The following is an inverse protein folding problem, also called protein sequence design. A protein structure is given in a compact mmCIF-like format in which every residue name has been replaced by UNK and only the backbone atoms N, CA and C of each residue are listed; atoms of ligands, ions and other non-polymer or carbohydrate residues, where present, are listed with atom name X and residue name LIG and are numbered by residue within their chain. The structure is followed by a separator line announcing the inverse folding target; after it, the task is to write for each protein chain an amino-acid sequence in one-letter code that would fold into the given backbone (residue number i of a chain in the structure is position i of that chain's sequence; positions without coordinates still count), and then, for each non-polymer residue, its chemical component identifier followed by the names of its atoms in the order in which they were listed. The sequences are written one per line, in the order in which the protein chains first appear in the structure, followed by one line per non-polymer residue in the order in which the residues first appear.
data_IF_192288131843
#
_entry.id   IF_192288131843
#
_cell.length_a   1.000
_cell.length_b   1.000
_cell.length_c   1.000
_cell.angle_alpha   90.00
_cell.angle_beta   90.00
_cell.angle_gamma   90.00
#
_symmetry.space_group_name_H-M   'P 1'
#
loop_
_entity.id
_entity.type
_entity.pdbx_description
1 polymer ?
#
# COMPACT_ATOMS: atom_id res chain seq x y z
N UNK A 1 2.50 -28.49 -27.66
CA UNK A 1 2.73 -28.10 -26.69
C UNK A 1 3.25 -27.35 -26.50
N UNK A 2 2.79 -25.81 -26.43
CA UNK A 2 3.25 -24.84 -25.91
C UNK A 2 4.15 -25.22 -24.81
N UNK A 3 5.22 -24.85 -24.95
CA UNK A 3 6.49 -24.60 -23.56
C UNK A 3 5.54 -24.17 -23.05
N UNK A 4 5.92 -24.56 -21.77
CA UNK A 4 5.86 -23.72 -20.64
C UNK A 4 7.36 -23.18 -19.95
N UNK A 5 6.80 -21.92 -19.61
CA UNK A 5 7.85 -20.86 -19.49
C UNK A 5 8.51 -20.95 -18.28
N UNK A 6 9.94 -20.74 -17.64
CA UNK A 6 9.59 -21.53 -16.25
C UNK A 6 11.22 -20.36 -16.18
N UNK A 7 11.68 -19.65 -15.01
CA UNK A 7 12.02 -18.85 -14.60
C UNK A 7 13.59 -19.41 -14.47
N UNK A 8 14.74 -18.32 -15.31
CA UNK A 8 16.11 -18.81 -15.13
C UNK A 8 16.59 -18.65 -13.83
N UNK A 9 16.20 -18.12 -12.87
CA UNK A 9 16.91 -17.84 -11.31
C UNK A 9 16.03 -18.49 -10.42
N UNK A 10 16.45 -18.15 -9.01
CA UNK A 10 16.34 -18.10 -8.14
C UNK A 10 15.00 -17.72 -7.52
N UNK A 11 14.15 -17.35 -7.49
CA UNK A 11 12.81 -16.68 -6.52
C UNK A 11 12.98 -16.41 -4.79
N UNK A 12 13.87 -15.80 -3.95
CA UNK A 12 13.32 -15.68 -3.11
C UNK A 12 12.85 -14.35 -2.25
N UNK A 13 12.35 -14.70 -0.86
CA UNK A 13 11.76 -13.87 -0.61
C UNK A 13 11.62 -13.53 0.61
N UNK A 14 12.35 -14.00 1.37
CA UNK A 14 13.29 -14.22 2.73
C UNK A 14 14.48 -13.20 3.34
N UNK A 15 14.94 -12.85 2.57
CA UNK A 15 16.27 -11.91 2.48
C UNK A 15 16.24 -10.61 1.69
N UNK A 16 17.63 -9.74 1.32
CA UNK A 16 17.44 -8.73 0.50
C UNK A 16 17.87 -9.67 -0.58
N UNK A 17 17.53 -8.90 -1.38
CA UNK A 17 17.98 -9.12 -3.21
C UNK A 17 19.60 -8.31 -3.61
N UNK A 18 20.39 -9.40 -4.15
CA UNK A 18 21.24 -8.82 -4.39
C UNK A 18 22.02 -8.29 -6.00
N UNK A 19 22.62 -7.83 -6.05
CA UNK A 19 22.82 -7.47 -7.62
C UNK A 19 22.90 -8.54 -8.20
N UNK A 20 23.36 -9.77 -8.46
CA UNK A 20 23.24 -10.93 -9.20
C UNK A 20 21.85 -11.23 -9.60
N UNK A 21 21.44 -11.54 -8.10
CA UNK A 21 19.64 -12.19 -8.50
C UNK A 21 18.64 -11.02 -9.46
N UNK A 22 18.85 -9.49 -8.93
CA UNK A 22 18.58 -8.61 -9.74
C UNK A 22 18.77 -8.71 -11.33
N UNK A 23 20.14 -8.69 -11.53
CA UNK A 23 20.49 -8.55 -13.37
C UNK A 23 20.09 -10.18 -13.73
N UNK A 24 19.79 -11.45 -13.20
CA UNK A 24 19.35 -12.63 -13.49
C UNK A 24 17.49 -12.58 -13.68
N UNK A 25 16.85 -11.92 -13.02
CA UNK A 25 15.74 -11.27 -13.04
C UNK A 25 15.39 -10.54 -14.22
N UNK A 26 16.16 -9.26 -14.94
CA UNK A 26 16.30 -8.92 -15.73
C UNK A 26 16.34 -9.16 -16.96
N UNK A 27 17.13 -10.26 -16.77
CA UNK A 27 17.72 -11.10 -17.93
C UNK A 27 16.63 -12.10 -18.68
N UNK A 28 15.87 -12.64 -17.38
CA UNK A 28 14.65 -13.64 -17.66
C UNK A 28 13.51 -12.86 -18.93
N UNK A 29 13.18 -11.66 -18.14
CA UNK A 29 12.56 -10.69 -18.87
C UNK A 29 12.73 -10.12 -20.04
N UNK A 30 13.30 -9.82 -20.14
CA UNK A 30 14.17 -9.58 -21.68
C UNK A 30 14.94 -10.88 -22.66
N UNK A 31 14.76 -11.63 -21.86
CA UNK A 31 14.66 -13.05 -22.84
C UNK A 31 13.92 -13.48 -24.25
N UNK A 32 14.14 -13.70 -25.12
CA UNK A 32 13.43 -13.89 -26.82
C UNK A 32 12.15 -14.56 -26.17
N UNK A 33 12.35 -15.62 -25.41
CA UNK A 33 11.80 -16.59 -24.87
C UNK A 33 10.59 -16.40 -24.35
N UNK A 34 11.17 -15.40 -23.21
CA UNK A 34 9.38 -14.78 -22.06
C UNK A 34 8.71 -13.95 -23.33
N UNK A 35 9.32 -12.73 -24.28
CA UNK A 35 8.86 -12.11 -25.13
C UNK A 35 7.87 -12.73 -26.05
N UNK A 36 8.27 -13.98 -26.53
CA UNK A 36 7.33 -14.76 -27.36
C UNK A 36 6.05 -15.49 -26.36
N UNK A 37 6.71 -15.85 -25.35
CA UNK A 37 5.75 -16.34 -24.97
C UNK A 37 4.48 -15.32 -24.36
N UNK A 38 4.83 -14.30 -24.03
CA UNK A 38 4.33 -12.88 -23.35
C UNK A 38 2.97 -12.66 -24.48
N UNK A 39 3.60 -12.45 -25.68
CA UNK A 39 3.61 -12.54 -27.33
C UNK A 39 2.04 -13.51 -27.45
N UNK A 40 2.29 -14.61 -27.54
CA UNK A 40 1.66 -16.03 -27.78
C UNK A 40 0.50 -15.58 -26.67
N UNK A 41 0.35 -15.18 -25.45
CA UNK A 41 -1.04 -15.05 -24.88
C UNK A 41 -1.31 -13.80 -24.60
N UNK A 42 -1.42 -13.01 -26.01
CA UNK A 42 -1.97 -11.62 -26.53
C UNK A 42 -0.74 -10.74 -25.71
N UNK A 43 0.14 -10.43 -25.61
CA UNK A 43 0.49 -9.38 -24.41
C UNK A 43 2.04 -9.13 -25.08
N UNK A 44 2.10 -7.50 -25.24
CA UNK A 44 3.59 -6.98 -26.02
C UNK A 44 4.20 -6.18 -24.50
N UNK A 45 5.18 -7.26 -24.02
CA UNK A 45 6.32 -6.74 -22.83
C UNK A 45 6.23 -5.20 -23.65
N UNK A 46 6.90 -4.74 -22.50
CA UNK A 46 8.05 -3.39 -22.53
C UNK A 46 9.51 -3.44 -23.29
N UNK A 47 9.84 -2.19 -23.21
CA UNK A 47 10.91 -2.82 -23.32
C UNK A 47 12.05 -1.85 -22.60
N UNK A 48 13.01 -2.80 -22.41
CA UNK A 48 14.04 -2.48 -20.61
C UNK A 48 14.63 -1.36 -22.23
N UNK A 49 15.05 -0.30 -21.52
CA UNK A 49 16.06 0.53 -21.83
C UNK A 49 17.48 0.49 -21.33
N UNK A 50 18.45 0.29 -22.27
CA UNK A 50 19.79 -0.09 -22.31
C UNK A 50 20.96 1.13 -21.45
N UNK A 51 21.29 0.90 -20.50
CA UNK A 51 22.49 2.08 -20.18
C UNK A 51 23.58 1.92 -20.20
N UNK A 52 23.40 3.44 -21.54
CA UNK A 52 24.62 4.15 -22.30
C UNK A 52 25.92 3.77 -21.59
N UNK A 53 26.00 4.05 -20.36
CA UNK A 53 27.67 3.78 -19.68
C UNK A 53 27.95 3.11 -18.88
N UNK A 54 26.94 1.80 -18.77
CA UNK A 54 27.46 0.77 -18.13
C UNK A 54 27.50 -0.84 -19.34
N UNK A 55 26.50 -0.59 -20.49
CA UNK A 55 26.32 -1.83 -20.86
C UNK A 55 25.51 -2.78 -20.52
N UNK A 56 25.04 -2.09 -19.44
CA UNK A 56 23.54 -3.22 -18.30
C UNK A 56 22.13 -2.03 -18.64
N UNK A 57 21.80 -3.55 -17.93
CA UNK A 57 20.25 -3.48 -18.22
C UNK A 57 19.84 -2.65 -16.97
N UNK A 58 19.69 -1.11 -17.83
CA UNK A 58 18.66 -0.39 -16.51
C UNK A 58 17.56 -0.81 -15.95
N UNK A 59 16.71 0.08 -14.52
CA UNK A 59 15.77 -0.43 -14.19
C UNK A 59 14.42 0.29 -14.70
N UNK A 60 14.98 0.92 -15.85
CA UNK A 60 13.91 1.65 -16.71
C UNK A 60 13.03 0.82 -18.09
N UNK A 61 11.75 0.87 -18.18
CA UNK A 61 10.93 0.62 -19.39
C UNK A 61 10.00 1.08 -20.07
N UNK A 62 10.19 1.47 -21.50
CA UNK A 62 8.90 1.68 -22.07
C UNK A 62 8.31 0.99 -22.97
N UNK A 63 6.65 1.43 -22.75
CA UNK A 63 6.05 1.13 -24.16
C UNK A 63 6.27 0.82 -25.38
N UNK A 64 6.79 -0.52 -26.09
CA UNK A 64 7.60 -1.00 -27.36
C UNK A 64 5.96 -0.08 -28.52
N UNK A 65 4.92 -0.64 -28.32
CA UNK A 65 3.66 -0.21 -29.15
C UNK A 65 3.30 0.96 -29.25
N UNK A 66 2.97 1.68 -30.33
CA UNK A 66 2.32 3.27 -30.15
C UNK A 66 1.24 3.34 -28.84
N UNK A 67 1.65 4.31 -28.88
CA UNK A 67 0.17 5.16 -27.69
C UNK A 67 0.15 6.71 -27.43
N UNK A 68 -1.09 7.20 -27.25
CA UNK A 68 -1.98 8.08 -27.50
C UNK A 68 -0.95 8.92 -26.48
N UNK A 69 -1.04 10.56 -27.01
CA UNK A 69 -0.36 11.50 -26.32
C UNK A 69 -0.97 11.98 -24.81
N UNK A 70 -2.24 11.54 -24.92
CA UNK A 70 -3.58 11.64 -23.61
C UNK A 70 -4.67 10.43 -23.69
N UNK A 71 -4.57 9.66 -23.37
CA UNK A 71 -5.53 8.46 -23.05
C UNK A 71 -6.97 8.73 -21.69
N UNK A 72 -8.01 8.99 -22.11
CA UNK A 72 -8.93 9.14 -20.78
C UNK A 72 -9.25 7.54 -20.17
N UNK A 73 -9.52 7.32 -18.43
CA UNK A 73 -9.55 5.94 -18.28
C UNK A 73 -10.36 5.62 -18.58
N UNK A 74 -11.02 4.36 -19.04
CA UNK A 74 -11.57 3.88 -18.93
C UNK A 74 -12.05 2.19 -18.00
N UNK A 75 -12.08 2.26 -16.88
CA UNK A 75 -12.52 1.67 -15.69
C UNK A 75 -12.21 0.10 -16.06
N UNK A 76 -11.45 -1.09 -15.85
CA UNK A 76 -10.11 -0.83 -14.61
C UNK A 76 -8.92 0.35 -15.50
N UNK A 77 -8.89 0.59 -16.56
CA UNK A 77 -7.67 1.15 -17.37
C UNK A 77 -7.67 2.38 -16.79
N UNK A 78 -6.66 2.86 -16.63
CA UNK A 78 -5.93 4.37 -16.29
C UNK A 78 -6.15 5.52 -17.55
N UNK A 79 -5.71 6.62 -16.39
CA UNK A 79 -5.72 7.80 -17.55
C UNK A 79 -4.15 7.36 -17.81
N UNK A 80 -3.49 8.06 -18.92
CA UNK A 80 -2.24 8.31 -19.00
C UNK A 80 -2.09 9.47 -20.40
N UNK A 81 -0.81 10.14 -20.21
CA UNK A 81 -0.09 11.25 -20.79
C UNK A 81 1.34 11.18 -21.13
N UNK A 82 1.56 11.21 -22.12
CA UNK A 82 2.81 11.75 -22.80
C UNK A 82 3.49 12.66 -22.23
N UNK A 83 3.02 13.60 -21.22
CA UNK A 83 3.89 15.01 -20.91
C UNK A 83 5.04 14.61 -21.40
N UNK A 84 6.17 15.63 -21.62
CA UNK A 84 7.43 15.41 -21.67
C UNK A 84 8.25 17.30 -21.27
N UNK A 85 8.71 16.91 -20.37
CA UNK A 85 9.50 18.43 -19.63
C UNK A 85 10.72 18.51 -19.94
N UNK A 86 11.46 17.58 -20.60
CA UNK A 86 12.70 17.39 -21.68
C UNK A 86 12.72 16.51 -22.55
N UNK A 87 13.84 16.44 -24.06
CA UNK A 87 13.58 16.13 -24.48
C UNK A 87 14.37 14.72 -24.32
N UNK A 88 14.95 14.02 -22.96
CA UNK A 88 15.60 12.93 -22.50
C UNK A 88 14.35 11.92 -21.82
N UNK A 89 13.21 12.47 -21.72
CA UNK A 89 12.14 11.72 -21.17
C UNK A 89 11.42 11.03 -22.53
N UNK A 90 11.34 9.84 -22.02
CA UNK A 90 10.90 8.99 -22.69
C UNK A 90 9.66 8.69 -22.32
N UNK A 91 8.52 8.99 -23.11
CA UNK A 91 6.93 8.77 -22.45
C UNK A 91 6.88 7.73 -21.83
N UNK A 92 5.75 7.61 -21.03
CA UNK A 92 4.99 6.61 -20.24
C UNK A 92 6.38 5.85 -19.31
N UNK A 93 7.50 5.95 -19.39
CA UNK A 93 8.36 5.27 -18.96
C UNK A 93 8.45 4.64 -17.17
N UNK A 94 8.34 3.67 -17.11
CA UNK A 94 8.60 3.42 -15.75
C UNK A 94 9.50 2.44 -15.27
N UNK A 95 9.86 2.49 -13.63
CA UNK A 95 10.96 1.40 -13.20
C UNK A 95 10.83 0.33 -12.12
N UNK A 96 11.12 -0.83 -12.72
CA UNK A 96 11.61 -2.17 -11.49
C UNK A 96 12.74 -2.40 -11.16
N UNK A 97 13.44 -2.04 -10.22
CA UNK A 97 14.50 -2.04 -9.32
C UNK A 97 14.68 -3.29 -8.86
N UNK A 98 13.83 -4.38 -8.51
CA UNK A 98 13.82 -5.59 -7.94
C UNK A 98 13.90 -6.81 -9.08
N UNK A 99 13.34 -6.36 -10.19
CA UNK A 99 12.94 -7.38 -11.31
C UNK A 99 11.55 -8.39 -11.42
N UNK A 100 10.77 -7.78 -9.92
CA UNK A 100 9.73 -8.47 -9.43
C UNK A 100 8.47 -8.36 -10.86
N UNK A 101 8.33 -7.31 -11.56
CA UNK A 101 7.51 -6.28 -12.15
C UNK A 101 7.91 -6.13 -13.49
N UNK A 102 7.63 -6.53 -14.50
CA UNK A 102 7.05 -6.58 -15.65
C UNK A 102 6.03 -5.46 -16.02
N UNK A 103 5.74 -4.82 -17.14
CA UNK A 103 4.51 -3.90 -17.93
C UNK A 103 4.66 -4.16 -19.40
N UNK A 104 3.34 -4.23 -19.92
CA UNK A 104 3.04 -4.89 -21.14
C UNK A 104 1.93 -4.03 -21.73
N UNK A 105 1.93 -3.77 -22.93
CA UNK A 105 0.43 -3.84 -23.56
C UNK A 105 -0.32 -5.26 -24.44
N UNK A 106 -1.91 -5.10 -24.10
CA UNK A 106 -2.54 -5.88 -24.61
C UNK A 106 -2.86 -5.82 -25.99
N UNK A 107 -3.48 -6.70 -26.90
CA UNK A 107 -4.46 -6.77 -27.93
C UNK A 107 -4.69 -5.44 -28.48
N UNK A 108 -5.53 -4.61 -27.34
CA UNK A 108 -5.86 -3.22 -27.05
C UNK A 108 -5.18 -2.02 -27.20
N UNK A 109 -3.87 -2.26 -27.32
CA UNK A 109 -3.05 -1.36 -26.82
C UNK A 109 -3.09 -0.70 -25.25
N UNK A 110 -4.06 -1.34 -24.21
CA UNK A 110 -4.38 -1.10 -22.76
C UNK A 110 -2.63 -1.45 -22.03
N UNK A 111 -2.61 -0.30 -20.88
CA UNK A 111 -0.83 -0.61 -20.56
C UNK A 111 -1.60 -1.48 -19.09
N UNK A 112 -0.52 -2.85 -19.36
CA UNK A 112 -0.41 -3.72 -17.71
C UNK A 112 0.29 -4.07 -17.20
N UNK A 113 0.28 -4.66 -15.86
CA UNK A 113 1.70 -5.01 -15.35
C UNK A 113 1.11 -6.28 -14.54
N UNK A 114 2.64 -6.79 -14.31
CA UNK A 114 2.70 -8.50 -14.07
C UNK A 114 3.47 -8.76 -13.27
N UNK A 115 3.23 -9.54 -12.03
CA UNK A 115 4.42 -9.68 -11.03
C UNK A 115 4.21 -10.90 -11.21
N UNK A 116 6.08 -11.61 -10.47
CA UNK A 116 5.85 -12.98 -10.78
C UNK A 116 5.32 -13.13 -8.59
N UNK A 117 4.88 -14.26 -8.77
CA UNK A 117 3.94 -15.08 -7.82
C UNK A 117 4.48 -16.14 -7.48
N UNK A 118 5.00 -16.99 -6.25
CA UNK A 118 5.31 -18.25 -5.70
C UNK A 118 4.08 -18.75 -6.10
N UNK A 119 4.30 -19.90 -6.33
CA UNK A 119 2.72 -20.68 -5.79
C UNK A 119 2.56 -21.26 -4.18
N UNK A 120 1.78 -21.17 -4.10
CA UNK A 120 1.32 -21.63 -2.07
C UNK A 120 1.66 -20.94 -1.22
N UNK A 121 1.66 -19.23 -1.87
CA UNK A 121 1.72 -18.84 -0.65
C UNK A 121 0.49 -17.73 -0.53
N UNK A 122 0.88 -17.15 0.41
CA UNK A 122 -0.97 -16.24 0.63
C UNK A 122 -0.80 -15.07 -0.27
N UNK A 123 -0.10 -14.56 -0.77
CA UNK A 123 -0.33 -13.48 -1.89
C UNK A 123 -1.14 -14.46 -3.33
N UNK A 124 -0.42 -15.56 -3.53
CA UNK A 124 -1.49 -16.02 -4.55
C UNK A 124 -2.80 -16.45 -4.01
N UNK A 125 -3.05 -17.10 -3.05
CA UNK A 125 -4.50 -17.17 -2.58
C UNK A 125 -5.52 -16.08 -2.19
N UNK A 126 -4.69 -14.85 -2.34
CA UNK A 126 -5.39 -13.56 -2.13
C UNK A 126 -6.04 -13.13 -3.57
N UNK A 127 -4.55 -13.58 -4.55
CA UNK A 127 -4.75 -12.51 -6.19
C UNK A 127 -5.86 -13.64 -6.78
N UNK A 128 -5.66 -14.75 -6.38
CA UNK A 128 -6.74 -15.56 -6.57
C UNK A 128 -8.29 -15.68 -6.73
N UNK A 129 -8.65 -15.32 -5.19
CA UNK A 129 -9.95 -14.81 -4.56
C UNK A 129 -10.19 -13.34 -5.30
N UNK A 130 -9.37 -12.34 -5.78
CA UNK A 130 -9.29 -10.82 -5.75
C UNK A 130 -9.70 -11.32 -7.78
N UNK A 131 -8.71 -12.26 -8.43
CA UNK A 131 -9.61 -12.40 -9.43
C UNK A 131 -11.17 -12.83 -9.62
N UNK A 132 -11.17 -13.74 -8.73
CA UNK A 132 -12.54 -13.94 -8.92
C UNK A 132 -14.14 -13.34 -8.74
N UNK A 133 -13.66 -11.94 -7.91
CA UNK A 133 -14.33 -10.94 -7.54
C UNK A 133 -14.53 -10.02 -9.16
N UNK A 134 -15.96 -9.37 -9.33
CA UNK A 134 -16.46 -8.67 -10.33
C UNK A 134 -15.50 -7.19 -10.29
N UNK A 135 -15.38 -6.58 -11.47
CA UNK A 135 -15.03 -5.23 -11.28
C UNK A 135 -15.36 -3.97 -10.63
N UNK A 136 -17.10 -4.46 -10.65
CA UNK A 136 -17.43 -3.60 -9.54
C UNK A 136 -17.48 -3.70 -8.30
N UNK A 137 -17.25 -4.95 -7.73
CA UNK A 137 -17.00 -5.13 -5.77
C UNK A 137 -15.27 -4.63 -5.98
N UNK A 138 -14.56 -4.81 -6.89
CA UNK A 138 -12.82 -4.24 -6.78
C UNK A 138 -12.87 -2.83 -6.81
N UNK A 139 -14.01 -2.27 -7.63
CA UNK A 139 -13.51 -0.85 -7.85
C UNK A 139 -14.51 0.02 -6.37
N UNK A 140 -15.57 -0.79 -6.07
CA UNK A 140 -16.18 0.04 -4.57
C UNK A 140 -15.47 -0.44 -3.28
N UNK A 141 -14.78 -1.01 -3.49
CA UNK A 141 -13.60 -1.73 -2.44
C UNK A 141 -12.54 -0.73 -2.53
N UNK A 142 -11.80 -0.53 -3.67
CA UNK A 142 -10.64 -0.10 -4.08
C UNK A 142 -9.52 -1.02 -3.69
N UNK A 143 -9.63 -1.83 -4.16
CA UNK A 143 -8.90 -2.70 -4.40
C UNK A 143 -8.64 -3.10 -6.10
N UNK A 144 -7.09 -3.33 -6.11
CA UNK A 144 -6.50 -3.52 -7.18
C UNK A 144 -7.27 -4.63 -8.06
N UNK A 145 -7.84 -4.36 -9.38
CA UNK A 145 -8.56 -5.62 -10.01
C UNK A 145 -6.86 -6.33 -10.62
N UNK A 146 -7.43 -8.23 -10.69
CA UNK A 146 -7.05 -8.87 -11.40
C UNK A 146 -7.38 -9.77 -12.51
N UNK A 147 -6.96 -8.96 -13.65
CA UNK A 147 -7.85 -9.98 -14.96
C UNK A 147 -7.45 -11.14 -15.00
N UNK A 148 -6.49 -11.50 -14.99
CA UNK A 148 -5.48 -13.44 -15.22
C UNK A 148 -4.70 -13.92 -14.20
N UNK A 149 -4.63 -14.52 -13.99
CA UNK A 149 -3.53 -15.37 -13.15
C UNK A 149 -3.17 -16.72 -14.57
N UNK A 150 -1.74 -15.88 -14.97
CA UNK A 150 -1.06 -17.03 -15.51
C UNK A 150 -0.46 -18.20 -15.32
N UNK A 151 -0.38 -19.61 -15.25
CA UNK A 151 0.56 -20.53 -14.79
C UNK A 151 2.40 -20.69 -15.62
N UNK A 152 3.44 -20.45 -15.08
CA UNK A 152 4.38 -21.02 -15.27
C UNK A 152 4.81 -21.83 -14.38
N UNK A 153 5.85 -22.43 -14.30
CA UNK A 153 6.61 -23.75 -13.24
C UNK A 153 6.76 -23.09 -12.21
N UNK A 154 6.29 -23.51 -11.32
CA UNK A 154 6.19 -23.06 -9.82
C UNK A 154 5.97 -21.68 -9.42
N UNK A 155 4.91 -21.00 -10.34
CA UNK A 155 4.82 -19.53 -10.47
C UNK A 155 3.43 -18.90 -10.75
N UNK A 156 3.06 -18.23 -10.47
CA UNK A 156 1.89 -17.48 -11.23
C UNK A 156 2.33 -16.01 -11.60
N UNK A 157 1.85 -15.72 -13.17
CA UNK A 157 1.87 -14.25 -13.52
C UNK A 157 0.51 -13.66 -13.11
N UNK A 158 -0.13 -12.94 -12.24
CA UNK A 158 -0.82 -12.11 -12.24
C UNK A 158 -0.86 -10.63 -13.24
N UNK A 159 -2.15 -10.76 -13.84
CA UNK A 159 -2.11 -9.28 -14.82
C UNK A 159 -3.01 -8.23 -14.43
N UNK A 160 -2.59 -7.13 -14.37
CA UNK A 160 -2.85 -6.29 -13.42
C UNK A 160 -3.46 -5.02 -14.47
N UNK A 161 -4.46 -3.76 -14.18
CA UNK A 161 -4.45 -2.71 -14.88
C UNK A 161 -2.79 -1.92 -14.48
N UNK A 162 -1.96 -1.07 -15.33
CA UNK A 162 -1.16 -0.54 -15.26
C UNK A 162 -1.52 1.08 -14.17
N UNK A 163 -1.68 1.36 -13.54
CA UNK A 163 -1.64 2.07 -12.92
C UNK A 163 -0.58 2.98 -12.02
N UNK A 164 -0.52 4.52 -11.47
CA UNK A 164 0.35 4.94 -11.04
C UNK A 164 0.82 4.78 -9.77
N UNK A 165 2.06 5.41 -9.52
CA UNK A 165 2.04 5.04 -7.86
C UNK A 165 2.45 6.81 -7.38
N UNK A 166 2.99 7.01 -5.86
CA UNK A 166 2.95 8.04 -6.11
C UNK A 166 2.43 8.92 -5.75
N UNK A 167 1.47 8.72 -5.13
CA UNK A 167 -0.04 9.40 -4.77
C UNK A 167 -0.19 10.40 -4.36
N UNK A 168 0.72 11.01 -3.77
CA UNK A 168 0.91 11.87 -2.99
C UNK A 168 1.67 13.24 -3.85
N UNK A 169 2.14 12.73 -4.92
CA UNK A 169 2.58 14.03 -5.83
C UNK A 169 1.98 13.81 -7.26
N UNK A 170 2.05 14.96 -7.67
CA UNK A 170 1.89 16.21 -7.02
C UNK A 170 1.34 16.51 -6.17
N UNK A 171 2.19 17.14 -5.14
CA UNK A 171 1.72 17.94 -3.94
C UNK A 171 -0.26 18.31 -3.78
N UNK A 172 -0.73 17.36 -2.45
CA UNK A 172 -2.03 17.50 -2.76
C UNK A 172 -2.10 18.59 -2.06
N UNK A 173 -3.24 19.97 -2.46
CA UNK A 173 -3.85 21.13 -2.35
C UNK A 173 -4.93 21.20 -1.75
N UNK A 174 -5.80 20.45 -2.02
CA UNK A 174 -7.61 20.37 -1.37
C UNK A 174 -7.94 19.54 -0.54
N UNK A 175 -8.51 19.50 0.10
CA UNK A 175 -9.19 18.96 1.38
C UNK A 175 -9.97 17.30 0.97
N UNK A 176 -10.54 17.53 -0.01
CA UNK A 176 -11.01 16.35 -0.65
C UNK A 176 -10.08 15.56 -1.42
N UNK A 177 -8.87 15.99 -1.66
CA UNK A 177 -7.92 14.87 -2.37
C UNK A 177 -7.61 13.90 -0.96
N UNK A 178 -7.46 14.46 0.04
CA UNK A 178 -7.13 14.00 1.06
C UNK A 178 -7.75 13.18 1.95
N UNK A 179 -9.09 13.60 1.76
CA UNK A 179 -10.52 12.78 2.09
C UNK A 179 -10.65 11.35 1.40
N UNK A 180 -10.62 11.71 0.28
CA UNK A 180 -10.58 10.74 -0.84
C UNK A 180 -9.41 9.57 -0.99
N UNK A 181 -8.35 9.95 -0.47
CA UNK A 181 -7.08 8.87 -0.57
C UNK A 181 -7.54 8.03 1.00
N UNK A 182 -7.58 8.73 2.08
CA UNK A 182 -8.42 8.04 3.32
C UNK A 182 -9.21 7.44 3.46
N UNK A 183 -10.36 7.72 2.41
CA UNK A 183 -11.45 6.92 2.38
C UNK A 183 -10.98 5.94 1.13
N UNK A 184 -10.77 6.02 0.49
CA UNK A 184 -10.21 4.80 -0.68
C UNK A 184 -9.58 3.78 0.34
N UNK A 185 -8.34 4.16 1.20
CA UNK A 185 -7.61 3.27 1.81
C UNK A 185 -8.51 2.23 2.92
N UNK A 186 -9.32 3.16 3.85
CA UNK A 186 -10.14 2.78 4.84
C UNK A 186 -11.38 1.58 4.03
N UNK A 187 -12.08 1.85 2.89
CA UNK A 187 -12.78 0.68 1.99
C UNK A 187 -12.19 -0.17 1.53
N UNK A 188 -10.91 -0.09 1.11
CA UNK A 188 -9.72 -1.46 1.05
C UNK A 188 -9.79 -2.00 2.14
N UNK A 189 -9.11 -1.78 3.31
CA UNK A 189 -8.52 -2.93 4.59
C UNK A 189 -10.01 -3.25 5.14
N UNK A 190 -11.05 -2.61 5.16
CA UNK A 190 -12.23 -3.04 5.61
C UNK A 190 -13.05 -4.39 4.62
N UNK A 191 -12.72 -4.08 3.30
CA UNK A 191 -12.66 -5.14 2.59
C UNK A 191 -12.29 -6.54 2.50
N UNK A 192 -10.88 -6.41 2.94
CA UNK A 192 -9.40 -6.94 3.25
C UNK A 192 -9.80 -7.87 4.52
N UNK A 193 -10.22 -7.17 5.88
CA UNK A 193 -10.57 -7.58 6.52
C UNK A 193 -12.02 -8.34 6.67
N UNK A 194 -12.94 -7.82 6.11
CA UNK A 194 -14.12 -8.74 5.85
C UNK A 194 -14.26 -10.04 5.62
N UNK A 195 -13.07 -10.08 4.46
CA UNK A 195 -12.47 -11.42 3.60
C UNK A 195 -11.44 -11.73 4.63
N UNK A 196 -11.32 -11.97 5.58
CA UNK A 196 -10.23 -12.09 6.49
C UNK A 196 -8.73 -12.57 5.81
N UNK A 197 -8.58 -11.15 5.55
CA UNK A 197 -7.09 -10.93 4.96
C UNK A 197 -6.52 -10.13 5.68
N UNK A 198 -5.48 -10.06 6.03
CA UNK A 198 -4.32 -8.85 6.66
C UNK A 198 -3.45 -8.64 5.48
N UNK A 199 -3.33 -7.02 5.25
CA UNK A 199 -2.42 -6.99 4.64
C UNK A 199 -0.87 -6.81 5.15
N UNK A 200 -0.65 -6.43 5.76
CA UNK A 200 0.89 -6.46 6.77
C UNK A 200 1.78 -5.17 6.36
N UNK A 201 1.39 -4.79 5.07
CA UNK A 201 2.21 -3.47 4.90
C UNK A 201 1.58 -2.20 4.07
N UNK A 202 0.73 -1.91 5.27
CA UNK A 202 -0.24 -0.85 4.87
C UNK A 202 1.09 0.27 4.60
N UNK A 203 0.93 0.92 3.76
CA UNK A 203 1.55 2.28 3.06
C UNK A 203 0.74 2.90 1.89
N UNK A 204 1.62 4.32 1.88
CA UNK A 204 0.73 5.08 0.70
C UNK A 204 1.33 4.83 -0.35
N UNK A 205 2.99 3.99 -0.36
CA UNK A 205 3.58 3.62 -1.59
C UNK A 205 3.06 2.08 -2.35
N UNK A 206 1.73 1.46 -1.69
CA UNK A 206 0.89 0.71 -1.86
C UNK A 206 -0.39 0.82 -2.17
N UNK A 207 -0.52 2.08 -2.48
CA UNK A 207 -1.61 2.30 -3.09
C UNK A 207 -1.65 3.01 -4.69
N UNK A 208 -2.04 2.86 -5.44
CA UNK A 208 -2.05 3.23 -6.75
C UNK A 208 -3.09 4.00 -7.21
N UNK A 209 -2.90 4.53 -7.66
CA UNK A 209 -4.26 5.78 -9.04
C UNK A 209 -3.70 5.51 -10.22
N UNK A 210 -5.16 5.57 -10.84
CA UNK A 210 -5.56 5.18 -11.55
C UNK A 210 -5.32 6.79 -13.34
N UNK A 211 -4.07 6.68 -12.39
CA UNK A 211 -3.41 7.69 -13.43
C UNK A 211 -1.76 7.76 -14.00
N UNK A 212 -1.25 7.59 -14.79
CA UNK A 212 0.08 7.29 -14.75
C UNK A 212 1.00 8.04 -16.20
N UNK A 213 1.97 8.42 -16.09
CA UNK A 213 3.05 9.59 -16.77
C UNK A 213 3.90 8.75 -16.52
N UNK A 214 5.63 9.40 -17.53
CA UNK A 214 6.83 8.88 -17.02
C UNK A 214 6.63 9.17 -15.61
N UNK A 215 7.96 8.16 -14.78
CA UNK A 215 7.83 8.11 -13.54
C UNK A 215 8.75 9.43 -13.11
N UNK A 216 9.84 9.74 -13.86
CA UNK A 216 10.27 10.85 -13.13
C UNK A 216 9.41 12.15 -13.11
N UNK A 217 8.46 12.35 -13.81
CA UNK A 217 7.81 13.45 -13.71
C UNK A 217 6.61 13.78 -12.90
N UNK A 218 6.87 12.55 -11.44
CA UNK A 218 5.55 12.97 -10.23
C UNK A 218 5.65 14.44 -9.64
N UNK A 219 6.50 14.66 -9.91
CA UNK A 219 6.76 16.85 -9.42
C UNK A 219 5.94 17.14 -10.61
N UNK A 220 6.06 17.02 -11.62
CA UNK A 220 6.09 18.32 -12.70
C UNK A 220 4.74 17.96 -13.37
N UNK A 221 4.48 17.00 -13.01
CA UNK A 221 2.80 16.28 -13.76
C UNK A 221 1.84 17.20 -13.49
N UNK A 222 1.58 17.67 -15.09
CA UNK A 222 0.18 18.97 -14.66
C UNK A 222 -0.83 18.63 -14.59
N UNK A 223 -1.57 17.12 -15.24
CA UNK A 223 -2.79 16.44 -15.86
C UNK A 223 -2.84 15.66 -14.69
N UNK A 224 -2.22 15.32 -13.39
CA UNK A 224 -2.95 14.87 -12.59
C UNK A 224 -3.67 15.80 -11.62
N UNK A 225 -3.09 17.18 -11.13
CA UNK A 225 -3.75 17.88 -10.36
C UNK A 225 -5.27 18.37 -10.82
N UNK A 226 -5.07 18.72 -12.20
CA UNK A 226 -6.29 18.81 -13.11
C UNK A 226 -7.41 17.66 -13.06
N UNK A 227 -6.82 16.56 -13.17
CA UNK A 227 -7.71 15.47 -12.67
C UNK A 227 -7.80 15.26 -11.23
N UNK A 228 -7.66 15.82 -10.29
CA UNK A 228 -7.98 15.28 -9.16
C UNK A 228 -8.90 16.58 -8.69
N UNK A 229 -8.73 17.80 -9.29
CA UNK A 229 -9.79 18.63 -9.21
C UNK A 229 -10.89 18.72 -9.49
N UNK A 230 -11.48 17.72 -10.61
CA UNK A 230 -12.27 17.72 -10.91
C UNK A 230 -12.77 16.00 -10.23
N UNK A 231 -12.18 15.36 -9.55
CA UNK A 231 -12.82 14.31 -8.53
C UNK A 231 -12.81 13.04 -9.54
N UNK A 232 -12.33 13.01 -10.93
CA UNK A 232 -11.84 11.92 -11.91
C UNK A 232 -10.92 10.83 -11.28
N UNK A 233 -10.25 10.95 -10.25
CA UNK A 233 -8.96 9.55 -9.88
C UNK A 233 -10.01 8.37 -8.90
N UNK A 234 -9.11 7.49 -9.67
CA UNK A 234 -9.37 6.08 -8.18
C UNK A 234 -8.10 6.10 -7.17
N UNK A 235 -8.14 5.44 -6.43
CA UNK A 235 -7.05 5.11 -5.49
C UNK A 235 -7.35 3.57 -5.35
N UNK A 236 -6.63 2.87 -5.40
CA UNK A 236 -6.53 1.09 -4.85
C UNK A 236 -5.24 0.36 -4.48
N UNK A 237 -5.49 -0.32 -3.56
CA UNK A 237 -4.80 -1.02 -2.44
C UNK A 237 -4.40 -2.09 -3.47
N UNK A 238 -3.12 -2.12 -3.21
CA UNK A 238 -1.94 -3.28 -4.14
C UNK A 238 -0.82 -3.75 -2.95
N UNK A 239 -0.37 -4.74 -3.72
CA UNK A 239 0.95 -5.24 -3.30
C UNK A 239 0.91 -6.19 -1.94
N UNK A 240 0.41 -7.75 -1.86
CA UNK A 240 -0.11 -8.53 -1.11
C UNK A 240 1.15 -9.27 -1.00
N UNK A 241 2.35 -8.79 -0.70
CA UNK A 241 3.80 -9.62 -0.52
C UNK A 241 3.83 -10.07 1.10
N UNK A 242 3.55 -9.49 1.78
CA UNK A 242 3.24 -9.72 3.19
C UNK A 242 2.00 -9.95 3.56
N UNK A 243 0.97 -9.98 2.89
CA UNK A 243 -0.57 -10.31 3.34
C UNK A 243 -0.47 -11.36 3.74
N UNK A 244 -1.51 -11.77 4.91
CA UNK A 244 -1.88 -13.42 5.67
C UNK A 244 -3.44 -13.22 5.06
N UNK A 245 -3.83 -14.79 4.98
CA UNK A 245 -4.82 -14.98 4.38
C UNK A 245 -5.16 -16.37 5.66
N UNK A 246 -6.61 -15.55 6.03
CA UNK A 246 -6.80 -16.81 6.95
C UNK A 246 -7.64 -17.54 6.08
N UNK A 247 -7.93 -18.93 6.27
CA UNK A 247 -9.55 -20.04 6.27
C UNK A 247 -10.25 -19.04 6.91
N UNK A 248 -11.61 -19.33 5.94
CA UNK A 248 -12.87 -18.50 6.11
C UNK A 248 -13.64 -18.61 7.68
N UNK A 249 -13.54 -20.17 8.14
CA UNK A 249 -13.91 -20.47 9.43
C UNK A 249 -13.06 -19.94 10.55
N UNK A 250 -11.74 -19.52 10.72
CA UNK A 250 -10.77 -18.81 11.58
C UNK A 250 -11.30 -18.03 11.85
N UNK A 251 -11.24 -17.38 13.34
CA UNK A 251 -12.09 -16.00 13.84
C UNK A 251 -10.82 -15.02 14.22
N UNK A 252 -10.64 -13.68 12.99
CA UNK A 252 -9.65 -13.16 13.16
C UNK A 252 -9.58 -12.50 14.28
N UNK A 253 -9.84 -11.97 15.37
CA UNK A 253 -10.03 -11.73 16.61
C UNK A 253 -9.01 -12.59 17.60
N UNK A 254 -9.03 -13.92 17.34
CA UNK A 254 -8.17 -15.28 17.74
C UNK A 254 -6.86 -15.23 17.13
N UNK A 255 -6.61 -14.59 16.20
CA UNK A 255 -5.50 -14.51 15.21
C UNK A 255 -4.26 -14.17 16.13
N UNK A 256 -2.95 -14.96 15.91
CA UNK A 256 -1.90 -14.66 17.03
C UNK A 256 -0.25 -14.80 15.99
N UNK A 257 0.22 -14.02 15.60
CA UNK A 257 1.09 -13.99 14.83
C UNK A 257 2.66 -13.85 15.65
N UNK A 258 3.47 -14.77 15.56
CA UNK A 258 4.95 -14.41 16.59
C UNK A 258 5.41 -12.81 16.12
N UNK A 259 6.12 -11.98 17.17
CA UNK A 259 5.88 -10.94 16.71
C UNK A 259 7.79 -10.82 15.96
N UNK A 260 8.28 -11.26 15.27
CA UNK A 260 9.27 -11.47 14.44
C UNK A 260 8.21 -11.14 13.09
N UNK A 261 7.03 -11.32 12.97
CA UNK A 261 6.15 -11.29 11.65
C UNK A 261 6.07 -9.67 11.74
N UNK A 262 6.02 -8.92 12.76
CA UNK A 262 6.02 -7.78 12.68
C UNK A 262 7.11 -6.96 12.53
N UNK A 263 8.73 -7.26 12.42
CA UNK A 263 9.64 -6.57 12.36
C UNK A 263 9.98 -6.41 10.72
N UNK A 264 10.46 -5.56 10.09
CA UNK A 264 10.42 -4.50 9.05
C UNK A 264 9.66 -3.27 9.17
N UNK A 265 10.06 -2.66 7.98
CA UNK A 265 9.44 -1.03 7.78
C UNK A 265 7.88 -0.78 7.73
N UNK A 266 7.30 -1.78 8.21
CA UNK A 266 5.59 -2.02 8.07
C UNK A 266 5.15 -1.76 9.73
N UNK A 267 5.77 -2.54 10.50
CA UNK A 267 5.43 -1.76 11.57
C UNK A 267 5.65 -0.55 12.19
N UNK A 268 5.21 0.32 12.28
CA UNK A 268 4.95 1.68 12.66
C UNK A 268 4.31 2.25 13.47
N UNK A 269 3.61 1.34 14.05
CA UNK A 269 2.55 1.11 15.73
C UNK A 269 3.31 1.06 16.62
N UNK A 270 4.27 0.52 16.50
CA UNK A 270 5.19 0.34 17.89
C UNK A 270 4.30 -0.38 18.83
N UNK A 271 3.56 -0.92 18.51
CA UNK A 271 2.85 -2.41 18.91
C UNK A 271 3.32 -3.37 19.68
N UNK A 272 4.55 -3.66 18.95
CA UNK A 272 5.28 -4.81 19.27
C UNK A 272 6.67 -4.04 20.28
N UNK A 273 6.97 -2.96 20.10
CA UNK A 273 8.13 -2.48 20.54
C UNK A 273 8.46 -2.29 21.80
N UNK A 274 7.87 -3.32 22.65
CA UNK A 274 8.24 -3.47 24.36
C UNK A 274 7.89 -4.83 24.83
N UNK A 275 8.53 -5.45 23.59
CA UNK A 275 8.98 -7.09 23.44
C UNK A 275 7.41 -7.98 23.85
N UNK A 276 5.97 -7.36 22.77
CA UNK A 276 4.98 -8.20 23.03
C UNK A 276 4.92 -9.25 22.00
N UNK A 277 5.01 -10.92 22.76
CA UNK A 277 5.43 -11.68 21.76
C UNK A 277 4.35 -12.45 20.63
N UNK A 278 3.34 -12.00 20.86
CA UNK A 278 2.55 -12.11 19.66
C UNK A 278 1.48 -10.69 19.19
N UNK A 279 1.17 -10.87 18.18
CA UNK A 279 0.14 -9.69 18.05
C UNK A 279 -0.40 -10.27 16.66
N UNK A 280 -1.68 -9.43 16.93
CA UNK A 280 -2.94 -9.93 15.78
C UNK A 280 -2.77 -8.90 15.01
N UNK A 281 -2.58 -9.38 13.25
CA UNK A 281 -2.10 -9.17 11.81
C UNK A 281 -3.38 -7.90 11.57
N UNK A 282 -4.48 -8.51 11.80
CA UNK A 282 -5.81 -7.10 11.43
C UNK A 282 -5.84 -6.16 12.66
N UNK A 283 -5.30 -6.15 13.52
CA UNK A 283 -5.12 -5.18 14.84
C UNK A 283 -4.08 -4.49 14.35
N UNK A 284 -3.03 -4.98 13.70
CA UNK A 284 -1.66 -4.34 13.35
C UNK A 284 -1.90 -3.11 12.42
N UNK A 285 -2.83 -3.86 11.13
CA UNK A 285 -2.69 -3.27 9.70
C UNK A 285 -3.92 -1.73 10.22
N UNK A 286 -4.88 -1.48 10.99
CA UNK A 286 -5.80 -0.63 11.38
C UNK A 286 -4.57 0.14 11.94
N UNK A 287 -3.69 -0.56 12.82
CA UNK A 287 -2.90 0.90 13.36
C UNK A 287 -1.87 1.40 12.60
N UNK A 288 -1.28 0.41 11.52
CA UNK A 288 -0.45 0.63 10.89
C UNK A 288 -1.22 2.03 9.78
N UNK A 289 -2.29 1.95 9.40
CA UNK A 289 -2.76 2.88 8.66
C UNK A 289 -3.02 4.11 9.32
N UNK A 290 -3.70 3.86 10.45
CA UNK A 290 -3.33 5.08 11.48
C UNK A 290 -2.21 5.97 11.80
N UNK A 291 -0.97 5.32 11.75
CA UNK A 291 0.65 5.60 11.78
C UNK A 291 0.48 6.68 10.39
N UNK A 292 -0.16 5.99 9.28
CA UNK A 292 0.78 6.21 7.92
C UNK A 292 -0.23 7.81 7.76
N UNK A 293 -1.37 7.51 7.94
CA UNK A 293 -2.50 8.95 8.12
C UNK A 293 -1.54 10.26 9.26
N UNK A 294 -1.13 9.31 10.25
CA UNK A 294 -0.94 10.36 11.00
C UNK A 294 0.63 11.32 10.28
N UNK A 295 1.32 10.39 9.64
CA UNK A 295 2.57 11.09 9.19
C UNK A 295 2.06 11.71 8.12
N UNK A 296 1.31 11.68 7.27
CA UNK A 296 0.84 12.03 6.11
C UNK A 296 0.32 14.00 6.40
N UNK A 297 -0.81 13.05 7.31
CA UNK A 297 -2.32 14.26 7.48
C UNK A 297 -2.18 14.70 9.19
N UNK A 298 -1.62 14.30 9.95
CA UNK A 298 -2.29 15.13 11.29
C UNK A 298 -2.30 16.64 11.75
N UNK A 299 -1.48 17.28 10.47
CA UNK A 299 -1.55 18.42 10.62
C UNK A 299 -2.77 19.07 10.36
N UNK A 300 -3.34 18.78 9.82
CA UNK A 300 -4.76 19.10 9.39
C UNK A 300 -6.32 19.20 10.08
N UNK A 301 -5.80 18.37 11.67
CA UNK A 301 -6.91 18.25 12.58
C UNK A 301 -7.41 19.64 13.08
N UNK A 302 -6.65 20.95 13.00
CA UNK A 302 -7.30 21.53 12.79
C UNK A 302 -8.18 22.49 12.06
N UNK A 303 -7.83 22.02 10.54
CA UNK A 303 -8.99 22.39 9.44
C UNK A 303 -10.19 21.17 9.35
N UNK A 304 -10.09 20.08 9.51
CA UNK A 304 -10.89 19.21 9.62
C UNK A 304 -10.69 18.26 11.16
N UNK A 305 -11.67 18.41 12.25
CA UNK A 305 -11.55 18.10 13.04
C UNK A 305 -11.71 17.22 14.19
N UNK A 306 -12.48 16.16 12.53
CA UNK A 306 -12.73 14.52 12.88
C UNK A 306 -11.70 13.84 12.82
N UNK A 307 -10.70 14.40 11.86
CA UNK A 307 -9.52 13.82 12.17
C UNK A 307 -8.65 13.20 13.60
N UNK A 308 -8.97 13.98 14.67
CA UNK A 308 -8.32 13.81 15.62
C UNK A 308 -8.49 12.86 16.09
N UNK A 309 -10.26 12.45 16.55
CA UNK A 309 -10.48 11.47 17.27
C UNK A 309 -10.33 10.55 16.46
N UNK A 310 -10.36 10.19 14.97
CA UNK A 310 -10.27 9.34 13.93
C UNK A 310 -8.83 7.99 14.09
N UNK A 311 -7.55 9.09 14.47
CA UNK A 311 -6.27 9.06 13.94
C UNK A 311 -6.19 8.49 15.44
N UNK A 312 -6.44 9.27 16.78
CA UNK A 312 -6.05 8.11 17.88
C UNK A 312 -6.70 7.29 18.35
N UNK A 313 -7.99 6.87 17.62
CA UNK A 313 -8.68 5.79 18.00
C UNK A 313 -8.04 4.45 16.60
N UNK A 314 -7.32 4.90 15.68
CA UNK A 314 -7.26 3.98 14.82
C UNK A 314 -5.60 3.76 15.35
N UNK A 315 -4.93 4.84 16.18
CA UNK A 315 -3.44 4.38 16.77
C UNK A 315 -3.01 4.63 18.04
N UNK A 316 -4.30 4.30 19.09
CA UNK A 316 -4.40 4.27 20.01
C UNK A 316 -3.62 2.81 20.39
N UNK A 317 -2.68 2.78 22.41
CA UNK A 317 -2.11 1.67 22.50
C UNK A 317 -2.72 1.06 23.05
N UNK A 318 -4.31 1.07 23.45
CA UNK A 318 -5.04 -0.16 24.37
C UNK A 318 -5.80 -0.50 22.99
N UNK A 319 -5.36 -1.43 22.96
CA UNK A 319 -5.72 -2.29 21.62
C UNK A 319 -7.06 -2.66 21.40
N UNK A 320 -7.75 -3.04 22.26
CA UNK A 320 -8.66 -3.56 22.36
C UNK A 320 -9.66 -2.28 22.52
N UNK A 321 -9.58 -0.93 22.25
CA UNK A 321 -10.30 -0.02 22.27
C UNK A 321 -9.85 0.46 21.05
N UNK A 322 -8.79 -0.09 20.56
CA UNK A 322 -8.21 0.55 18.57
C UNK A 322 -9.44 -0.17 17.46
N UNK A 323 -10.17 0.49 16.55
CA UNK A 323 -11.13 0.79 16.11
C UNK A 323 -10.76 -0.26 15.31
N UNK A 324 -11.70 -1.47 14.80
CA UNK A 324 -11.74 -2.85 13.30
C UNK A 324 -11.84 -1.16 12.43
N UNK A 325 -11.20 -1.83 11.16
CA UNK A 325 -11.03 -1.39 9.70
C UNK A 325 -12.78 -0.88 9.19
N UNK A 326 -13.50 -1.75 9.73
CA UNK A 326 -15.33 -1.66 9.20
C UNK A 326 -15.36 0.00 10.45
N UNK A 327 -15.08 -0.27 11.78
CA UNK A 327 -15.80 1.13 12.43
C UNK A 327 -14.94 1.94 12.18
N UNK A 328 -13.50 2.09 11.72
CA UNK A 328 -12.74 3.27 11.16
C UNK A 328 -13.65 3.56 9.89
N UNK A 329 -13.82 2.74 8.96
CA UNK A 329 -14.80 3.23 8.00
C UNK A 329 -15.48 4.24 7.99
N UNK A 330 -17.18 3.37 8.97
CA UNK A 330 -17.94 4.28 9.51
C UNK A 330 -18.03 5.09 10.19
N UNK A 331 -16.87 5.08 11.36
CA UNK A 331 -16.48 7.06 11.69
C UNK A 331 -16.49 7.73 10.80
N UNK A 332 -15.54 7.36 9.52
CA UNK A 332 -14.96 8.48 8.68
C UNK A 332 -16.03 8.97 8.08
N UNK A 333 -16.91 7.77 7.45
CA UNK A 333 -18.44 8.49 6.45
C UNK A 333 -18.97 8.97 7.31
N UNK A 334 -19.70 8.62 8.62
CA UNK A 334 -20.62 9.53 9.11
C UNK A 334 -19.91 10.83 9.54
N UNK A 335 -18.48 10.94 9.76
CA UNK A 335 -17.85 12.48 9.88
C UNK A 335 -18.15 12.96 8.80
N UNK A 336 -17.61 12.39 7.56
CA UNK A 336 -17.63 12.89 6.45
C UNK A 336 -19.01 13.68 5.92
N UNK A 337 -19.69 12.78 5.99
CA UNK A 337 -21.31 13.19 5.40
C UNK A 337 -21.87 14.41 6.28
N UNK A 338 -20.89 15.09 7.09
CA UNK A 338 -21.29 16.35 7.96
C UNK A 338 -20.71 17.70 7.26
N UNK A 339 -19.62 17.49 6.93
CA UNK A 339 -18.62 18.38 6.17
C UNK A 339 -19.88 19.60 5.15
N UNK A 340 -19.27 20.35 5.05
CA UNK A 340 -19.62 21.32 4.24
C UNK A 340 -18.95 21.13 3.12
N UNK A 341 -19.48 21.93 1.42
CA UNK A 341 -18.70 21.60 0.92
C UNK A 341 -17.55 22.69 0.18
N UNK A 342 -17.42 23.97 1.49
CA UNK A 342 -16.65 24.79 2.00
C UNK A 342 -15.53 24.14 2.06
N UNK A 343 -15.66 23.38 3.58
CA UNK A 343 -14.35 22.44 4.34
C UNK A 343 -13.99 21.48 3.70
N UNK A 344 -14.70 21.09 2.19
CA UNK A 344 -14.43 20.09 1.51
C UNK A 344 -13.24 20.95 0.51
N UNK A 345 -13.29 22.12 -0.05
CA UNK A 345 -13.22 22.93 -1.37
C UNK A 345 -11.73 23.24 -0.84
N UNK A 346 -11.48 23.65 0.63
CA UNK A 346 -10.39 24.28 1.23
C UNK A 346 -9.29 23.94 0.82
N UNK A 347 -8.55 25.39 0.52
CA UNK A 347 -7.08 24.67 0.49
C UNK A 347 -6.16 24.19 1.87
N UNK A 348 -5.57 22.91 1.58
CA UNK A 348 -4.60 22.31 2.70
C UNK A 348 -3.46 23.16 3.48
N UNK A 349 -3.48 23.40 4.78
CA UNK A 349 -2.10 23.83 5.05
C UNK A 349 -1.07 23.01 4.84
N UNK A 350 0.57 24.18 4.81
CA UNK A 350 1.85 23.21 4.06
C UNK A 350 1.95 21.99 5.30
N UNK A 351 2.19 20.85 4.81
CA UNK A 351 3.05 19.95 5.34
C UNK A 351 4.41 20.63 6.08
N UNK A 352 4.30 20.56 7.37
CA UNK A 352 6.16 20.84 7.92
C UNK A 352 6.66 19.26 8.29
N UNK A 353 7.65 19.41 8.68
CA UNK A 353 8.06 18.11 9.42
C UNK A 353 7.23 18.30 10.94
N UNK A 354 6.20 17.54 10.52
CA UNK A 354 5.78 17.05 12.49
C UNK A 354 6.57 16.40 13.23
N UNK A 355 6.37 15.99 14.45
CA UNK A 355 6.34 15.35 15.45
C UNK A 355 5.53 13.79 15.23
N UNK A 356 6.57 12.83 15.56
CA UNK A 356 6.16 11.64 15.54
C UNK A 356 4.71 11.30 16.29
N UNK A 357 4.17 10.31 15.50
CA UNK A 357 2.29 10.40 16.08
C UNK A 357 2.35 10.09 17.38
N UNK A 358 2.80 9.76 18.01
CA UNK A 358 3.11 9.85 19.33
C UNK A 358 3.02 10.96 20.37
N UNK A 359 3.73 12.05 19.51
CA UNK A 359 4.04 13.09 20.54
C UNK A 359 3.52 14.44 20.06
N UNK A 360 2.92 14.34 18.60
CA UNK A 360 1.91 15.10 18.11
C UNK A 360 0.80 15.68 18.94
N UNK A 361 0.39 16.55 19.86
CA UNK A 361 -0.93 16.95 19.86
C UNK A 361 -1.80 17.71 18.91
N UNK A 362 -2.67 16.66 18.50
CA UNK A 362 -3.82 16.94 17.40
C UNK A 362 -4.96 17.73 17.60
N UNK A 363 -4.92 17.88 19.46
CA UNK A 363 -6.11 18.26 19.96
C UNK A 363 -5.84 19.62 19.77
N UNK A 364 -4.58 20.49 19.80
CA UNK A 364 -4.26 21.85 20.12
C UNK A 364 -5.15 22.45 19.71
N UNK A 365 -5.24 22.24 18.31
CA UNK A 365 -6.10 22.94 17.20
C UNK A 365 -7.56 22.83 17.19
N UNK A 366 -8.36 21.35 17.63
CA UNK A 366 -9.52 20.73 17.58
C UNK A 366 -10.55 22.23 18.58
N UNK A 367 -11.66 22.68 18.06
CA UNK A 367 -12.88 23.44 18.29
C UNK A 367 -12.85 22.58 20.25
N UNK A 368 -13.12 23.27 21.13
CA UNK A 368 -13.17 22.68 22.23
C UNK A 368 -14.09 22.04 23.05
N UNK A 369 -15.48 22.73 21.98
CA UNK A 369 -16.72 21.98 22.19
C UNK A 369 -16.75 20.61 21.39
N UNK A 370 -15.86 20.47 19.78
CA UNK A 370 -15.84 19.18 19.69
C UNK A 370 -14.88 18.41 20.45
N UNK A 371 -14.02 18.71 20.71
CA UNK A 371 -12.83 18.34 21.87
C UNK A 371 -13.49 17.92 23.20
N UNK A 372 -14.31 18.26 23.63
CA UNK A 372 -14.69 17.67 25.12
C UNK A 372 -16.13 16.76 24.13
N UNK A 373 -16.93 16.99 23.16
CA UNK A 373 -17.57 15.81 22.50
C UNK A 373 -17.15 14.56 22.47
N UNK A 374 -16.04 14.84 21.73
CA UNK A 374 -14.68 13.69 21.18
C UNK A 374 -13.70 13.41 22.38
N UNK A 375 -13.75 13.96 23.91
CA UNK A 375 -12.53 13.54 25.09
C UNK A 375 -12.35 11.93 24.88
N UNK A 376 -13.25 11.06 25.20
CA UNK A 376 -13.23 9.85 25.27
C UNK A 376 -12.43 8.69 23.95
N UNK A 377 -11.77 9.36 22.68
CA UNK A 377 -11.36 9.30 21.74
C UNK A 377 -9.84 9.91 22.04
N UNK A 378 -9.62 10.54 22.71
CA UNK A 378 -8.13 10.64 22.83
C UNK A 378 -7.14 9.89 23.62
N UNK A 379 -5.79 10.06 22.58
CA UNK A 379 -4.83 8.82 23.40
C UNK A 379 -4.48 9.39 24.24
N UNK A 380 -4.67 8.92 25.76
CA UNK A 380 -3.70 9.03 26.57
C UNK A 380 -1.93 9.28 26.56
N UNK A 381 -1.42 10.82 27.23
CA UNK A 381 0.23 10.32 27.07
C UNK A 381 0.70 9.09 27.16
N UNK A 382 1.55 9.18 27.22
CA UNK A 382 3.07 7.91 26.99
C UNK A 382 3.23 7.56 28.52
N UNK A 383 2.91 6.53 29.64
CA UNK A 383 3.32 6.47 30.97
C UNK A 383 5.11 6.55 30.73
N UNK A 384 5.79 7.36 32.24
CA UNK A 384 7.40 7.02 31.80
C UNK A 384 7.53 5.63 31.53
N UNK A 385 7.19 4.60 32.26
CA UNK A 385 7.72 3.24 32.54
C UNK A 385 7.69 2.72 31.09
N UNK A 386 6.59 2.74 29.88
CA UNK A 386 6.87 2.23 28.83
C UNK A 386 7.66 3.17 27.92
N UNK A 387 8.02 4.65 28.37
CA UNK A 387 9.45 4.80 27.21
C UNK A 387 10.09 4.71 27.78
N UNK A 388 10.78 3.86 29.21
CA UNK A 388 11.97 3.10 29.58
C UNK A 388 11.75 1.72 28.66
N UNK A 389 10.82 1.46 28.78
CA UNK A 389 10.64 -0.12 28.04
C UNK A 389 11.04 0.15 26.44
N UNK A 390 10.70 1.22 25.91
CA UNK A 390 10.72 1.04 24.68
C UNK A 390 11.84 1.80 23.91
N UNK A 391 12.65 2.58 25.18
CA UNK A 391 13.98 2.57 24.89
C UNK A 391 14.93 1.43 25.05
N UNK A 392 14.85 0.31 25.93
CA UNK A 392 15.27 -0.36 26.30
C UNK A 392 15.25 -1.25 25.32
N UNK A 393 14.31 -1.94 24.79
CA UNK A 393 14.03 -2.90 23.92
C UNK A 393 14.73 -2.40 22.17
N UNK A 394 15.15 -1.09 22.01
CA UNK A 394 15.98 -0.50 20.71
C UNK A 394 17.17 -1.07 20.76
N UNK A 395 17.31 -2.10 21.53
CA UNK A 395 18.35 -3.24 21.96
C UNK A 395 17.94 -4.34 21.52
N UNK A 396 18.30 -5.20 20.01
CA UNK A 396 17.82 -6.42 19.76
C UNK A 396 17.79 -7.05 20.40
N UNK A 397 19.12 -7.68 21.40
CA UNK A 397 19.11 -8.55 22.43
C UNK A 397 17.81 -8.61 23.98
N UNK A 398 18.20 -6.90 24.33
CA UNK A 398 17.23 -6.78 25.32
C UNK A 398 15.81 -7.10 25.12
N UNK A 399 15.09 -6.67 23.42
CA UNK A 399 14.02 -6.72 22.72
C UNK A 399 13.58 -8.45 23.22
N UNK A 400 14.18 -9.16 22.40
CA UNK A 400 14.46 -10.60 23.00
C UNK A 400 14.10 -10.93 24.09
N UNK A 401 14.91 -10.71 24.99
CA UNK A 401 14.70 -10.82 26.75
C UNK A 401 13.49 -10.80 26.78
N UNK A 402 12.97 -9.38 26.75
CA UNK A 402 11.68 -8.84 26.73
C UNK A 402 10.47 -9.55 26.56
N UNK A 403 10.38 -9.93 25.44
CA UNK A 403 9.80 -10.73 24.64
C UNK A 403 9.65 -12.23 25.58
N UNK A 404 10.85 -12.81 25.40
CA UNK A 404 10.84 -14.51 26.15
C UNK A 404 10.18 -14.54 27.69
N UNK A 405 10.26 -13.11 28.11
CA UNK A 405 9.81 -13.24 29.91
C UNK A 405 8.12 -13.05 29.77
N UNK A 406 8.08 -11.82 28.78
CA UNK A 406 6.79 -11.67 28.77
C UNK A 406 5.93 -12.96 28.62
N UNK A 407 6.55 -13.70 27.15
CA UNK A 407 5.91 -15.24 26.64
C UNK A 407 5.48 -15.84 28.15
N UNK A 408 7.00 -16.41 28.84
CA UNK A 408 6.96 -17.29 30.28
C UNK A 408 6.01 -16.81 31.40
N UNK A 409 5.58 -15.51 31.53
CA UNK A 409 4.90 -14.85 32.30
C UNK A 409 3.16 -15.30 31.99
N UNK A 410 2.83 -15.07 30.95
CA UNK A 410 1.50 -14.85 29.91
C UNK A 410 1.26 -16.63 29.77
N UNK A 411 2.38 -18.02 30.48
CA UNK A 411 1.53 -19.39 30.39
C UNK A 411 1.54 -19.46 31.77
N UNK A 412 2.02 -18.50 32.92
CA UNK A 412 1.12 -19.30 34.18
C UNK A 412 -0.16 -18.35 34.55
N UNK A 413 -0.37 -16.81 34.16
CA UNK A 413 -1.53 -16.42 34.13
C UNK A 413 -2.82 -16.67 33.31
N UNK A 414 -2.72 -17.91 32.05
CA UNK A 414 -3.65 -18.62 31.60
C UNK A 414 -4.10 -20.11 31.92
N UNK A 415 -3.26 -19.90 32.90
CA UNK A 415 -3.43 -21.50 33.42
C UNK A 415 -3.65 -21.67 34.92
N UNK A 416 -4.68 -20.74 35.61
CA UNK A 416 -5.24 -21.05 36.65
C UNK A 416 -6.58 -20.62 36.57
#
# INVERSE_FOLDING_TARGET
MVSSLQLTFTFRKDRDIDETEVVARRKFWNSVETRNWFKDHGYTLYERVMDDYKSEMSSRFVPRLPYEEFQEANYPYAYHDAERVTEEIKPLAVSDFQGKVAFAQDLQNHHIAIKIVPVGTDEYRILSFLNGQSLDVLKEHCIMPIFELLPIEGFWLPIMPRWGTSIHYPALNRMHEVLDIMHSMLKALAFLHANNISHGDIKLSNIAVNHFADFTLYIGNNVRPALREKRLLSYAMFDFDYSTMLSPEMDRMSCRLPYQHSWGSFNRTMDTAQGEFYFNPFVLDVGAMGVEFCSEFQHLCGQVPFLAPLLDKMTTRNLENRFTASEGLQFFEDMYSHLTEAEIQQTIGRRFRTNFYYKYDRWVLVPPDFAKKWASYKEPPIPWTMQVIRYLCRRTWIYHVVAHVRWFFSKFIYSG
#
